data_IF_876814213870
#
_entry.id   IF_876814213870
#
_cell.length_a   1.000
_cell.length_b   1.000
_cell.length_c   1.000
_cell.angle_alpha   90.00
_cell.angle_beta   90.00
_cell.angle_gamma   90.00
#
_symmetry.space_group_name_H-M   'P 1'
#
loop_
_entity.id
_entity.type
_entity.pdbx_description
1 polymer ?
#
# COMPACT_ATOMS: atom_id res chain seq x y z
N UNK A 1 1.04 19.17 -8.41
CA UNK A 1 1.51 17.66 -8.68
C UNK A 1 3.15 17.64 -7.60
N UNK A 2 3.64 18.64 -8.41
CA UNK A 2 5.39 18.80 -7.71
C UNK A 2 5.35 18.83 -6.85
N UNK A 3 4.53 18.73 -5.46
CA UNK A 3 4.93 18.63 -4.12
C UNK A 3 4.60 17.10 -3.87
N UNK A 4 4.10 16.12 -4.45
CA UNK A 4 4.25 14.99 -3.65
C UNK A 4 5.11 14.16 -4.36
N UNK A 5 6.36 14.59 -5.34
CA UNK A 5 7.40 14.19 -5.54
C UNK A 5 8.46 13.84 -4.74
N UNK A 6 8.10 15.10 -3.44
CA UNK A 6 9.08 14.86 -2.65
C UNK A 6 8.72 14.60 -1.26
N UNK A 7 7.60 14.08 -1.48
CA UNK A 7 7.13 13.59 0.12
C UNK A 7 7.64 12.12 0.33
N UNK A 8 8.21 12.16 1.47
CA UNK A 8 8.41 11.05 2.31
C UNK A 8 7.48 10.17 3.07
N UNK A 9 6.56 10.48 3.55
CA UNK A 9 5.28 10.08 3.85
C UNK A 9 4.08 10.56 3.81
N UNK A 10 3.36 10.08 3.85
CA UNK A 10 2.15 9.57 3.44
C UNK A 10 1.22 8.45 4.27
N UNK A 11 -0.01 9.75 5.80
CA UNK A 11 -0.18 9.03 7.29
C UNK A 11 -1.95 10.09 6.95
N UNK A 12 -2.51 8.80 6.66
CA UNK A 12 -3.82 9.37 6.63
C UNK A 12 -4.86 7.71 7.70
N UNK A 13 -4.59 8.51 9.00
CA UNK A 13 -5.28 7.80 9.72
C UNK A 13 -7.25 7.75 9.72
N UNK A 14 -7.39 6.76 9.83
CA UNK A 14 -8.80 6.80 9.88
C UNK A 14 -9.76 8.09 8.99
N UNK A 15 -9.39 7.64 7.88
CA UNK A 15 -10.41 8.91 6.87
C UNK A 15 -11.28 8.29 6.19
N UNK A 16 -12.15 8.91 5.63
CA UNK A 16 -12.81 8.18 4.68
C UNK A 16 -12.86 8.39 3.55
N UNK A 17 -12.12 7.88 2.52
CA UNK A 17 -11.66 7.55 1.19
C UNK A 17 -11.98 6.70 0.29
N UNK A 18 -13.55 7.38 -0.25
CA UNK A 18 -14.51 6.91 -1.52
C UNK A 18 -13.21 5.97 -2.61
N UNK A 19 -12.24 7.01 -3.21
CA UNK A 19 -11.29 6.38 -3.95
C UNK A 19 -10.05 6.57 -3.90
N UNK A 20 -8.68 5.37 -4.46
CA UNK A 20 -7.22 5.90 -4.75
C UNK A 20 -7.38 6.62 -6.00
N UNK A 21 -6.51 6.92 -6.37
CA UNK A 21 -5.92 7.50 -7.85
C UNK A 21 -5.41 6.09 -7.97
N UNK A 22 -5.56 6.04 -9.44
CA UNK A 22 -5.00 4.83 -10.37
C UNK A 22 -3.38 4.48 -10.33
N UNK A 23 -2.97 6.10 -10.20
CA UNK A 23 -1.01 6.03 -9.73
C UNK A 23 -1.24 6.56 -8.75
N UNK A 24 -0.17 7.04 -8.13
CA UNK A 24 0.52 8.10 -6.92
C UNK A 24 2.11 8.62 -7.20
N UNK A 25 2.30 9.34 -8.04
CA UNK A 25 3.64 10.04 -8.45
C UNK A 25 4.15 10.58 -7.10
N UNK A 26 4.69 9.56 -6.57
CA UNK A 26 5.41 10.07 -5.54
C UNK A 26 6.60 9.00 -5.09
N UNK A 27 7.91 8.90 -5.81
CA UNK A 27 9.02 8.49 -6.00
C UNK A 27 9.89 8.47 -4.74
N UNK A 28 9.81 9.64 -3.77
CA UNK A 28 10.49 9.40 -2.85
C UNK A 28 9.41 9.08 -1.36
N UNK A 29 8.75 8.69 -1.54
CA UNK A 29 8.13 7.74 -0.71
C UNK A 29 8.35 6.70 -0.02
N UNK A 30 8.93 6.70 1.00
CA UNK A 30 8.99 5.53 2.47
C UNK A 30 8.23 4.90 3.18
N UNK A 31 7.08 5.58 3.65
CA UNK A 31 6.04 5.29 4.31
C UNK A 31 4.73 5.54 3.92
N UNK A 32 3.89 4.77 3.90
CA UNK A 32 2.41 4.72 3.74
C UNK A 32 1.60 4.36 4.43
N UNK A 33 0.59 5.04 5.21
CA UNK A 33 -0.15 4.61 6.62
C UNK A 33 -1.47 5.16 5.75
N UNK A 34 -2.88 4.07 5.33
CA UNK A 34 -3.66 4.26 4.49
C UNK A 34 -4.76 3.60 5.69
N UNK A 35 -6.11 4.02 7.02
CA UNK A 35 -6.74 3.79 7.52
C UNK A 35 -7.94 4.54 6.94
N UNK A 36 -8.94 3.33 6.00
CA UNK A 36 -10.02 3.80 5.93
C UNK A 36 -11.35 3.09 7.34
N UNK A 37 -12.34 4.14 6.86
CA UNK A 37 -12.86 4.28 8.50
C UNK A 37 -14.33 4.06 7.74
N UNK A 38 -14.51 4.21 6.37
CA UNK A 38 -16.04 3.43 5.57
C UNK A 38 -15.76 2.42 5.09
N UNK A 39 -16.32 1.71 4.30
CA UNK A 39 -16.46 0.81 3.54
C UNK A 39 -15.03 -0.04 2.84
N UNK A 40 -14.75 -1.04 2.93
CA UNK A 40 -13.55 -1.63 2.68
C UNK A 40 -13.05 -1.15 1.09
N UNK A 41 -12.00 -0.62 0.98
CA UNK A 41 -11.45 0.50 0.16
C UNK A 41 -10.43 -0.37 -0.99
N UNK A 42 -11.02 -0.30 -2.45
CA UNK A 42 -10.52 -0.94 -3.44
C UNK A 42 -9.05 -0.31 -3.59
N UNK A 43 -8.10 -0.93 -3.90
CA UNK A 43 -6.64 -0.53 -4.24
C UNK A 43 -6.43 -0.72 -5.87
N UNK A 44 -6.01 -0.02 -6.52
CA UNK A 44 -5.90 0.08 -8.12
C UNK A 44 -4.83 -0.83 -8.28
N UNK A 45 -4.48 -1.57 -9.11
CA UNK A 45 -3.83 -2.91 -9.65
C UNK A 45 -2.13 -2.26 -9.79
N UNK A 46 -2.11 -0.47 -10.34
CA UNK A 46 -0.87 -0.36 -10.70
C UNK A 46 -0.51 0.82 -9.48
N UNK A 47 -1.39 1.03 -8.35
CA UNK A 47 -1.54 1.97 -7.23
C UNK A 47 -0.11 2.42 -6.50
N UNK A 48 0.86 1.22 -6.46
CA UNK A 48 2.58 1.11 -6.02
C UNK A 48 3.15 1.80 -6.99
N UNK A 49 3.02 1.79 -8.41
CA UNK A 49 3.75 1.54 -9.50
C UNK A 49 5.13 2.88 -9.43
N UNK A 50 4.68 3.82 -8.46
CA UNK A 50 5.96 4.73 -9.12
C UNK A 50 6.46 5.41 -7.47
N UNK A 51 5.95 4.16 -6.87
CA UNK A 51 6.50 4.22 -5.02
C UNK A 51 7.67 3.63 -4.61
N UNK A 52 9.07 3.83 -5.90
CA UNK A 52 9.75 2.09 -5.41
C UNK A 52 11.06 2.62 -4.39
N UNK A 53 10.47 4.14 -3.19
CA UNK A 53 11.42 3.87 -2.49
C UNK A 53 10.63 3.52 -0.67
N UNK A 54 9.83 3.06 -1.17
CA UNK A 54 8.50 2.60 0.11
C UNK A 54 9.66 1.52 0.91
N UNK A 55 9.49 1.61 2.04
CA UNK A 55 10.10 0.81 3.07
C UNK A 55 8.64 0.18 4.04
N UNK A 56 7.50 0.78 4.77
CA UNK A 56 7.22 0.77 5.38
C UNK A 56 5.63 1.18 4.37
N UNK A 57 4.76 -0.04 4.96
CA UNK A 57 3.02 0.05 4.32
C UNK A 57 2.32 -0.46 5.45
N UNK A 58 1.27 0.18 6.03
CA UNK A 58 0.07 0.12 7.04
C UNK A 58 -0.79 0.34 6.55
N UNK A 59 -1.86 -0.55 5.93
CA UNK A 59 -3.17 -0.65 5.44
C UNK A 59 -4.28 -1.06 6.57
N UNK A 60 -5.40 -0.48 6.69
CA UNK A 60 -6.72 -1.10 6.89
C UNK A 60 -7.37 -0.40 6.47
N UNK A 61 -8.60 -1.03 6.51
CA UNK A 61 -9.76 -1.33 5.82
C UNK A 61 -10.06 -1.00 4.54
N UNK A 62 -8.90 -2.32 3.96
CA UNK A 62 -8.43 -2.43 2.63
C UNK A 62 -9.61 -3.82 1.60
N UNK A 63 -9.78 -3.95 0.85
CA UNK A 63 -10.17 -4.97 -0.03
C UNK A 63 -9.00 -5.24 -0.96
N UNK A 64 -8.49 -6.11 -0.64
CA UNK A 64 -7.43 -6.78 -1.70
C UNK A 64 -7.69 -8.27 -2.13
N UNK A 65 -8.75 -9.03 -2.51
CA UNK A 65 -9.66 -9.54 -2.99
C UNK A 65 -9.49 -9.56 -4.77
N UNK A 66 -9.05 -10.87 -5.63
CA UNK A 66 -9.18 -12.11 -5.42
C UNK A 66 -7.50 -11.99 -4.93
N UNK A 67 -6.42 -10.94 -4.97
CA UNK A 67 -5.10 -11.15 -4.52
C UNK A 67 -4.69 -9.18 -4.21
N UNK A 68 -3.80 -9.12 -3.81
CA UNK A 68 -3.32 -7.64 -3.13
C UNK A 68 -2.63 -7.17 -4.95
N UNK A 69 -2.43 -5.60 -5.50
CA UNK A 69 -2.15 -4.88 -6.32
C UNK A 69 -1.06 -5.70 -6.98
N UNK A 70 -1.18 -6.26 -8.26
CA UNK A 70 0.59 -6.76 -9.14
C UNK A 70 1.52 -5.33 -8.63
N UNK A 71 1.49 -4.48 -8.70
CA UNK A 71 2.36 -3.01 -7.91
C UNK A 71 3.14 -3.66 -6.89
N UNK A 72 2.46 -4.46 -5.96
CA UNK A 72 3.45 -4.55 -5.53
C UNK A 72 4.65 -5.16 -5.22
N UNK A 73 5.02 -6.34 -6.44
CA UNK A 73 6.11 -6.80 -6.61
C UNK A 73 7.01 -5.69 -6.97
N UNK A 74 6.87 -4.86 -7.18
CA UNK A 74 7.67 -3.41 -7.91
C UNK A 74 8.52 -2.88 -6.25
N UNK A 75 8.14 -3.20 -5.64
CA UNK A 75 8.68 -2.81 -4.41
C UNK A 75 9.66 -3.65 -3.50
N UNK A 76 10.56 -3.33 -4.44
CA UNK A 76 12.16 -4.17 -4.05
C UNK A 76 12.68 -3.50 -2.59
N UNK A 77 12.57 -2.06 -2.44
CA UNK A 77 12.77 -1.88 -0.92
C UNK A 77 11.93 -2.21 0.32
N UNK A 78 11.01 -2.39 0.29
CA UNK A 78 9.62 -3.02 1.34
C UNK A 78 10.38 -3.42 2.41
N UNK A 79 10.05 -3.20 4.04
CA UNK A 79 10.98 -3.60 4.97
C UNK A 79 9.56 -4.26 5.53
N UNK A 80 8.42 -3.54 6.02
CA UNK A 80 7.25 -3.37 6.84
C UNK A 80 6.15 -3.44 5.59
N UNK A 81 5.00 -4.18 5.87
CA UNK A 81 3.79 -4.88 4.96
C UNK A 81 2.78 -5.02 6.57
N UNK A 82 1.96 -4.30 6.30
CA UNK A 82 0.73 -4.65 7.58
C UNK A 82 -0.55 -4.55 6.96
N UNK A 83 -1.60 -5.48 6.72
CA UNK A 83 -2.77 -5.43 5.94
C UNK A 83 -3.62 -5.90 7.27
N UNK A 84 -4.06 -5.08 8.30
CA UNK A 84 -4.70 -4.97 9.14
C UNK A 84 -6.73 -4.83 9.01
N UNK A 85 -7.21 -5.73 9.30
CA UNK A 85 -8.77 -5.79 8.80
C UNK A 85 -8.93 -5.34 7.66
N UNK A 86 -8.13 -6.41 6.63
CA UNK A 86 -8.26 -6.23 5.14
C UNK A 86 -8.44 -7.23 4.71
N UNK A 87 -9.21 -7.02 3.91
CA UNK A 87 -10.12 -8.68 2.76
C UNK A 87 -9.26 -8.77 2.18
N UNK A 88 -8.74 -10.09 2.40
CA UNK A 88 -7.56 -11.36 1.76
C UNK A 88 -7.95 -12.89 1.56
N UNK A 89 -7.66 -12.91 0.01
CA UNK A 89 -7.88 -14.20 -0.27
C UNK A 89 -6.22 -14.96 -0.69
N UNK A 90 -6.01 -14.11 -1.86
CA UNK A 90 -4.41 -15.15 -2.33
C UNK A 90 -3.59 -13.98 -1.63
N UNK A 91 -2.94 -14.59 -0.76
CA UNK A 91 -1.64 -13.53 -0.53
C UNK A 91 -0.27 -13.69 -1.23
N UNK A 92 -0.12 -14.54 -2.39
CA UNK A 92 1.01 -15.12 -2.69
C UNK A 92 2.16 -14.52 -3.12
N UNK A 93 1.68 -12.78 -3.65
CA UNK A 93 1.98 -11.71 -4.03
C UNK A 93 3.11 -11.39 -2.64
N UNK A 94 3.55 -11.81 -1.83
CA UNK A 94 4.21 -11.36 -0.33
C UNK A 94 5.45 -12.50 -0.90
N UNK A 95 5.31 -13.11 -1.00
CA UNK A 95 6.63 -14.33 -1.48
C UNK A 95 7.37 -13.81 -2.42
N UNK A 96 7.03 -12.76 -3.12
CA UNK A 96 8.55 -12.08 -4.43
C UNK A 96 8.64 -10.82 -3.33
N UNK A 97 8.12 -10.36 -2.58
CA UNK A 97 8.65 -9.49 -1.80
C UNK A 97 10.35 -9.35 -1.46
N UNK A 98 11.17 -9.45 -1.63
CA UNK A 98 12.30 -10.14 -1.43
C UNK A 98 13.08 -9.33 -0.30
N UNK A 99 12.93 -8.34 -0.06
CA UNK A 99 13.11 -7.32 1.35
C UNK A 99 12.25 -7.38 2.17
N UNK A 100 11.11 -7.81 2.51
CA UNK A 100 10.09 -8.00 3.34
C UNK A 100 10.87 -8.52 4.85
N UNK A 101 10.55 -8.03 6.07
CA UNK A 101 11.58 -8.39 7.10
C UNK A 101 9.92 -8.48 7.90
N UNK A 102 9.24 -7.30 7.86
CA UNK A 102 7.77 -7.88 8.68
C UNK A 102 6.45 -7.86 8.19
N UNK A 103 5.91 -8.73 8.47
CA UNK A 103 4.63 -9.14 7.48
C UNK A 103 3.53 -8.92 8.87
N UNK A 104 2.95 -8.38 8.98
CA UNK A 104 1.74 -8.38 9.78
C UNK A 104 0.28 -8.44 9.16
N UNK A 105 -0.59 -9.36 9.13
CA UNK A 105 -2.00 -9.67 9.10
C UNK A 105 -2.73 -9.61 10.02
N UNK A 106 -4.18 -9.48 10.07
CA UNK A 106 -4.57 -9.88 10.80
C UNK A 106 -6.15 -8.79 10.49
#
# INVERSE_FOLDING_TARGET
MDQLRKCHQIIMPWNYIYQLPDKLDCPELKLLLLCNAGDYLKVPDDFFSEMGELKVISLYGMMLTPSPPSSLCLLTKIQSLEMIGCVLEDISIVAKLKSLEILRLE
#
